data_IF_511687735102
#
_entry.id   IF_511687735102
#
_cell.length_a   1.000
_cell.length_b   1.000
_cell.length_c   1.000
_cell.angle_alpha   90.00
_cell.angle_beta   90.00
_cell.angle_gamma   90.00
#
_symmetry.space_group_name_H-M   'P 1'
#
loop_
_entity.id
_entity.type
_entity.pdbx_description
1 polymer ?
#
# COMPACT_ATOMS: atom_id res chain seq x y z
N UNK A 1 -35.13 -4.43 14.76
CA UNK A 1 -34.55 -5.99 13.95
C UNK A 1 -33.61 -5.41 13.30
N UNK A 2 -32.15 -5.56 13.15
CA UNK A 2 -31.19 -4.79 12.36
C UNK A 2 -31.29 -5.18 10.84
N UNK A 3 -31.49 -4.80 9.68
CA UNK A 3 -31.64 -5.05 8.70
C UNK A 3 -29.97 -5.76 8.30
N UNK A 4 -29.86 -6.75 7.56
CA UNK A 4 -29.12 -7.48 7.03
C UNK A 4 -27.89 -6.13 6.13
N UNK A 5 -28.71 -5.54 5.38
CA UNK A 5 -27.74 -4.72 4.43
C UNK A 5 -27.60 -3.25 5.40
N UNK A 6 -27.42 -3.36 6.67
CA UNK A 6 -26.96 -1.92 7.42
C UNK A 6 -25.82 -2.80 7.79
N UNK A 7 -25.66 -4.12 7.94
CA UNK A 7 -24.40 -4.96 8.53
C UNK A 7 -23.58 -4.86 7.56
N UNK A 8 -24.05 -5.57 6.10
CA UNK A 8 -23.03 -5.40 5.20
C UNK A 8 -22.51 -4.26 4.92
N UNK A 9 -23.23 -2.82 4.57
CA UNK A 9 -22.50 -1.74 4.22
C UNK A 9 -21.55 -1.46 5.54
N UNK A 10 -21.11 -1.30 6.56
CA UNK A 10 -20.47 -1.68 7.31
C UNK A 10 -19.62 -2.55 7.39
N UNK A 11 -19.50 -3.86 6.84
CA UNK A 11 -18.53 -5.24 7.29
C UNK A 11 -17.68 -5.02 6.21
N UNK A 12 -18.56 -5.07 4.94
CA UNK A 12 -17.74 -4.86 3.84
C UNK A 12 -16.68 -4.31 3.71
N UNK A 13 -16.75 -2.60 3.65
CA UNK A 13 -15.49 -1.53 4.05
C UNK A 13 -14.68 -1.99 4.97
N UNK A 14 -15.07 -2.28 6.04
CA UNK A 14 -14.10 -2.71 7.19
C UNK A 14 -13.00 -3.92 6.68
N UNK A 15 -13.71 -5.04 6.37
CA UNK A 15 -12.90 -6.05 5.66
C UNK A 15 -11.94 -5.17 4.69
N UNK A 16 -12.36 -4.67 3.45
CA UNK A 16 -11.71 -4.11 2.67
C UNK A 16 -10.54 -3.48 2.89
N UNK A 17 -10.47 -2.62 3.73
CA UNK A 17 -9.61 -1.53 4.60
C UNK A 17 -8.90 -2.54 4.98
N UNK A 18 -9.04 -3.42 6.10
CA UNK A 18 -8.04 -4.32 6.98
C UNK A 18 -7.12 -5.34 5.81
N UNK A 19 -7.96 -5.67 4.80
CA UNK A 19 -6.84 -6.39 4.25
C UNK A 19 -6.06 -5.80 2.89
N UNK A 20 -6.16 -4.15 2.88
CA UNK A 20 -5.19 -3.92 2.04
C UNK A 20 -3.98 -3.12 2.75
N UNK A 21 -5.07 -2.51 4.17
CA UNK A 21 -3.92 -2.57 5.62
C UNK A 21 -2.82 -3.51 5.33
N UNK A 22 -3.05 -4.89 5.77
CA UNK A 22 -2.17 -5.74 6.13
C UNK A 22 -1.29 -6.21 4.61
N UNK A 23 -1.84 -5.77 3.52
CA UNK A 23 -1.12 -5.90 2.17
C UNK A 23 0.11 -4.43 2.50
N UNK A 24 -0.19 -3.46 2.49
CA UNK A 24 0.42 -2.02 2.77
C UNK A 24 1.79 -2.50 3.99
N UNK A 25 1.48 -2.83 4.36
CA UNK A 25 2.47 -2.98 6.18
C UNK A 25 3.54 -4.12 4.82
N UNK A 26 3.35 -4.84 4.63
CA UNK A 26 3.71 -6.44 4.13
C UNK A 26 4.91 -5.71 2.92
N UNK A 27 4.74 -5.03 2.20
CA UNK A 27 4.99 -4.07 0.90
C UNK A 27 5.65 -2.68 1.79
N UNK A 28 5.42 -2.51 2.40
CA UNK A 28 6.36 -1.52 3.48
C UNK A 28 7.69 -1.99 3.70
N UNK A 29 7.44 -2.77 4.40
CA UNK A 29 8.99 -3.76 4.78
C UNK A 29 9.79 -4.61 4.22
N UNK A 30 9.08 -4.90 2.78
CA UNK A 30 9.99 -5.38 1.52
C UNK A 30 10.40 -4.05 1.17
N UNK A 31 9.45 -2.94 0.58
CA UNK A 31 10.88 -1.69 0.46
C UNK A 31 11.95 -0.83 0.94
N UNK A 32 11.59 -1.35 2.00
CA UNK A 32 12.88 -0.91 3.50
C UNK A 32 14.01 -1.74 2.99
N UNK A 33 13.61 -2.84 3.29
CA UNK A 33 15.00 -3.77 2.73
C UNK A 33 15.30 -3.96 1.82
N UNK A 34 14.51 -3.43 0.79
CA UNK A 34 15.33 -3.03 -0.78
C UNK A 34 15.94 -2.20 -0.71
N UNK A 35 15.66 -0.46 0.04
CA UNK A 35 15.96 0.43 0.33
C UNK A 35 17.21 0.20 0.67
N UNK A 36 17.41 -0.39 1.97
CA UNK A 36 18.72 -0.90 2.60
C UNK A 36 19.86 -1.52 1.93
N UNK A 37 19.28 -2.45 1.12
CA UNK A 37 20.39 -3.59 0.38
C UNK A 37 21.32 -2.26 -1.07
N UNK A 38 20.23 -1.12 -1.51
CA UNK A 38 20.52 -0.03 -2.64
C UNK A 38 21.11 0.75 -1.45
N UNK A 39 21.26 1.24 -0.40
CA UNK A 39 21.78 2.11 0.25
C UNK A 39 23.56 1.40 0.71
N UNK A 40 23.30 0.38 0.90
CA UNK A 40 24.61 -0.32 1.00
C UNK A 40 25.53 -1.22 0.01
N UNK A 41 24.88 -0.95 -1.37
CA UNK A 41 25.04 -0.60 -2.88
C UNK A 41 26.02 0.54 -3.14
N UNK A 42 25.47 1.61 -2.78
CA UNK A 42 25.86 2.80 -2.66
C UNK A 42 27.69 3.10 -1.80
N UNK A 43 26.95 2.44 -0.53
CA UNK A 43 28.31 3.07 0.00
C UNK A 43 29.65 2.17 0.25
N UNK A 44 29.71 0.90 -0.31
CA UNK A 44 30.48 0.12 -1.00
C UNK A 44 30.99 0.22 -2.50
N UNK A 45 30.38 1.43 -3.18
CA UNK A 45 30.61 2.12 -4.48
C UNK A 45 30.70 1.14 -5.69
N UNK A 46 29.47 0.13 -5.24
CA UNK A 46 28.70 -0.49 -6.40
C UNK A 46 28.05 0.70 -7.78
N UNK A 47 27.36 0.96 -6.97
CA UNK A 47 26.13 1.95 -8.00
C UNK A 47 27.14 3.27 -7.28
N UNK A 48 26.82 4.26 -9.02
CA UNK A 48 27.02 5.82 -7.80
C UNK A 48 24.98 6.22 -7.23
N UNK A 49 25.18 7.67 -6.51
CA UNK A 49 24.16 8.24 -6.03
C UNK A 49 23.19 8.50 -6.69
N UNK A 50 23.80 9.09 -8.16
CA UNK A 50 22.89 9.52 -9.57
C UNK A 50 22.45 8.06 -10.29
N UNK A 51 23.03 7.03 -10.17
CA UNK A 51 22.36 5.72 -10.42
C UNK A 51 21.55 5.21 -9.51
N UNK A 52 21.96 5.21 -7.82
CA UNK A 52 20.33 4.99 -7.35
C UNK A 52 19.25 5.70 -7.21
N UNK A 53 19.46 7.05 -7.51
CA UNK A 53 18.46 7.83 -6.93
C UNK A 53 17.48 7.49 -8.94
N UNK A 54 18.05 7.37 -10.03
CA UNK A 54 17.38 6.81 -11.41
C UNK A 54 16.87 5.94 -10.64
N UNK A 55 17.40 4.81 -10.24
CA UNK A 55 16.59 3.46 -9.91
C UNK A 55 15.28 3.38 -9.32
N UNK A 56 15.41 4.34 -7.89
CA UNK A 56 13.86 5.08 -7.31
C UNK A 56 13.10 5.58 -8.44
N UNK A 57 13.47 6.83 -8.81
CA UNK A 57 12.54 7.32 -9.55
C UNK A 57 11.84 6.69 -11.11
N UNK A 58 12.93 5.22 -11.33
CA UNK A 58 12.03 4.62 -12.33
C UNK A 58 10.61 3.70 -11.61
N UNK A 59 11.06 3.21 -10.17
CA UNK A 59 10.11 2.60 -9.67
C UNK A 59 8.66 3.49 -8.97
N UNK A 60 9.10 4.66 -8.47
CA UNK A 60 8.00 5.70 -8.57
C UNK A 60 7.29 5.69 -9.69
N UNK A 61 8.07 5.89 -10.87
CA UNK A 61 7.13 6.26 -12.35
C UNK A 61 6.58 5.02 -12.59
N UNK A 62 7.00 4.02 -12.12
CA UNK A 62 5.78 2.77 -12.34
C UNK A 62 5.13 2.37 -11.70
N UNK A 63 5.16 2.75 -10.78
CA UNK A 63 4.01 2.45 -9.25
C UNK A 63 3.10 3.48 -9.67
N UNK A 64 3.59 4.74 -9.75
CA UNK A 64 2.10 5.89 -10.28
C UNK A 64 1.45 5.25 -11.37
N UNK A 65 1.63 4.81 -12.70
CA UNK A 65 1.44 4.31 -13.96
C UNK A 65 0.87 2.69 -13.39
N UNK A 66 1.27 1.93 -12.63
CA UNK A 66 0.04 1.07 -12.21
C UNK A 66 -0.84 1.55 -11.79
N UNK A 67 -0.92 2.50 -10.44
CA UNK A 67 -1.93 3.40 -10.03
C UNK A 67 -3.25 3.74 -10.65
N UNK A 68 -2.65 4.88 -11.61
CA UNK A 68 -3.55 5.31 -12.77
C UNK A 68 -4.39 4.01 -13.62
N UNK A 69 -3.50 2.79 -13.81
CA UNK A 69 -4.16 1.89 -14.79
C UNK A 69 -5.16 0.89 -14.12
N UNK A 70 -5.07 1.02 -13.08
CA UNK A 70 -6.42 0.17 -11.73
C UNK A 70 -7.82 1.28 -11.44
N UNK A 71 -8.39 1.61 -12.59
CA UNK A 71 -8.85 2.30 -12.36
C UNK A 71 -10.41 1.61 -12.03
N UNK A 72 -10.54 0.52 -12.24
CA UNK A 72 -11.68 -0.22 -11.63
C UNK A 72 -11.83 -0.77 -10.21
N UNK A 73 -10.44 -0.87 -10.13
CA UNK A 73 -10.35 -0.95 -8.47
C UNK A 73 -10.14 0.38 -7.70
N UNK A 74 -10.11 1.02 -8.21
CA UNK A 74 -10.06 2.46 -7.54
C UNK A 74 -11.98 2.20 -7.00
N UNK A 75 -12.34 2.52 -8.16
CA UNK A 75 -13.98 2.70 -7.74
C UNK A 75 -14.58 1.61 -6.93
N UNK A 76 -13.81 0.69 -6.69
CA UNK A 76 -14.71 -0.81 -5.52
C UNK A 76 -14.12 -0.35 -3.78
N UNK A 77 -13.03 0.66 -3.97
CA UNK A 77 -12.53 0.70 -2.30
C UNK A 77 -13.51 2.19 -1.83
N UNK A 78 -13.78 1.56 -0.70
CA UNK A 78 -14.94 2.76 -0.41
C UNK A 78 -13.99 4.00 0.75
N UNK A 79 -13.03 4.79 0.30
CA UNK A 79 -12.13 5.53 0.42
C UNK A 79 -12.74 6.40 1.89
N UNK A 80 -13.95 7.18 1.56
CA UNK A 80 -14.96 7.94 2.53
C UNK A 80 -15.64 7.18 3.42
N UNK A 81 -15.57 5.98 3.53
CA UNK A 81 -16.13 5.12 4.49
C UNK A 81 -15.02 5.01 5.83
N UNK A 82 -15.71 5.75 7.19
CA UNK A 82 -15.31 5.74 8.71
C UNK A 82 -14.76 4.27 8.79
N UNK A 83 -15.67 2.84 8.63
CA UNK A 83 -15.17 1.91 8.83
C UNK A 83 -13.98 1.21 7.99
N UNK A 84 -13.79 1.56 6.87
CA UNK A 84 -12.49 1.27 5.98
C UNK A 84 -11.26 1.78 6.31
N UNK A 85 -11.52 3.27 6.56
CA UNK A 85 -10.39 3.86 7.54
C UNK A 85 -9.71 3.40 8.36
N UNK A 86 -10.99 2.82 9.49
CA UNK A 86 -10.77 1.67 10.83
C UNK A 86 -10.31 0.64 10.14
N UNK A 87 -11.12 -0.09 9.34
CA UNK A 87 -10.35 -1.55 9.00
C UNK A 87 -8.55 -1.15 8.30
N UNK A 88 -8.37 -0.19 7.98
CA UNK A 88 -7.40 0.15 7.01
C UNK A 88 -6.10 0.45 8.50
N UNK A 89 -6.37 1.16 9.43
CA UNK A 89 -5.75 1.28 10.64
C UNK A 89 -5.29 -0.03 11.43
N UNK A 90 -6.53 -0.66 11.66
CA UNK A 90 -5.84 -1.76 11.87
C UNK A 90 -5.25 -2.98 11.28
N UNK A 91 -5.44 -3.30 10.48
CA UNK A 91 -4.42 -3.82 9.45
C UNK A 91 -3.38 -3.50 9.04
N UNK A 92 -3.29 -1.82 9.23
CA UNK A 92 -1.71 -1.62 9.20
C UNK A 92 -0.84 -1.98 10.86
N UNK A 93 -1.59 -2.23 11.85
CA UNK A 93 -1.07 -2.22 13.19
C UNK A 93 -0.72 -3.40 13.27
N UNK A 94 -1.75 -4.75 12.39
CA UNK A 94 -1.90 -5.84 13.13
C UNK A 94 -0.81 -6.80 12.39
N UNK A 95 0.17 -7.29 13.54
CA UNK A 95 1.46 -8.20 13.46
C UNK A 95 1.45 -9.05 12.58
#
# INVERSE_FOLDING_TARGET
MIPLTQVLALVVPFIFGLLIGVLIRRLIGVALVLLAILLLAVAVGYISPSAAMGIIQSLGYTAYQAAEKLGVLKAMIPYSSLTFIIGLVIGLLIK
#
